data_IF_354711366084
#
_entry.id   IF_354711366084
#
_cell.length_a   1.000
_cell.length_b   1.000
_cell.length_c   1.000
_cell.angle_alpha   90.00
_cell.angle_beta   90.00
_cell.angle_gamma   90.00
#
_symmetry.space_group_name_H-M   'P 1'
#
loop_
_entity.id
_entity.type
_entity.pdbx_description
1 polymer ?
#
# COMPACT_ATOMS: atom_id res chain seq x y z
N UNK A 1 -11.62 25.19 7.32
CA UNK A 1 -12.13 24.94 8.72
C UNK A 1 -11.59 23.42 9.13
N UNK A 2 -11.33 22.79 9.70
CA UNK A 2 -10.59 21.80 10.40
C UNK A 2 -11.99 20.73 10.07
N UNK A 3 -10.82 19.53 10.10
CA UNK A 3 -11.91 17.95 9.64
C UNK A 3 -12.06 17.69 11.43
N UNK A 4 -13.78 17.13 11.48
CA UNK A 4 -14.04 16.87 12.83
C UNK A 4 -13.23 15.24 13.21
N UNK A 5 -12.85 16.09 15.05
CA UNK A 5 -11.97 14.94 15.64
C UNK A 5 -12.77 13.75 16.70
N UNK A 6 -13.74 14.46 17.07
CA UNK A 6 -14.65 14.21 18.32
C UNK A 6 -16.33 14.24 17.89
N UNK A 7 -17.31 13.67 18.61
CA UNK A 7 -18.78 13.24 18.54
C UNK A 7 -19.08 15.35 18.70
N UNK A 8 -18.79 15.51 19.62
CA UNK A 8 -18.97 16.98 19.60
C UNK A 8 -18.87 17.70 18.27
N UNK A 9 -18.06 18.04 17.91
CA UNK A 9 -17.82 18.36 16.19
C UNK A 9 -18.58 17.98 14.89
N UNK A 10 -18.68 16.76 15.36
CA UNK A 10 -19.74 16.53 14.02
C UNK A 10 -21.16 16.43 14.50
N UNK A 11 -21.44 16.61 15.96
CA UNK A 11 -22.87 17.35 16.47
C UNK A 11 -22.87 18.65 15.73
N UNK A 12 -21.83 20.00 15.82
CA UNK A 12 -21.96 21.05 15.90
C UNK A 12 -22.49 20.70 14.16
N UNK A 13 -21.53 20.42 13.49
CA UNK A 13 -22.16 20.22 11.84
C UNK A 13 -23.20 19.33 11.71
N UNK A 14 -23.90 19.38 12.04
CA UNK A 14 -25.36 18.35 12.24
C UNK A 14 -25.18 17.09 11.66
N UNK A 15 -24.16 16.07 11.76
CA UNK A 15 -23.60 14.75 10.81
C UNK A 15 -24.22 13.72 11.90
N UNK A 16 -24.79 13.15 10.95
CA UNK A 16 -25.27 11.86 12.11
C UNK A 16 -23.89 10.57 11.87
N UNK A 17 -23.00 10.82 11.05
CA UNK A 17 -21.83 9.90 10.88
C UNK A 17 -20.93 10.64 9.70
N UNK A 18 -19.78 10.15 9.76
CA UNK A 18 -19.08 10.56 8.53
C UNK A 18 -19.07 10.24 7.63
N UNK A 19 -19.01 10.06 6.13
CA UNK A 19 -19.13 9.47 4.67
C UNK A 19 -17.49 8.35 4.74
N UNK A 20 -16.69 9.31 5.11
CA UNK A 20 -15.17 8.58 5.21
C UNK A 20 -14.26 9.20 6.62
N UNK A 21 -14.14 8.25 7.49
CA UNK A 21 -12.91 8.08 8.49
C UNK A 21 -11.66 7.79 8.34
N UNK A 22 -10.75 8.87 8.17
CA UNK A 22 -9.26 8.46 7.97
C UNK A 22 -8.58 8.59 9.14
N UNK A 23 -8.11 7.41 9.16
CA UNK A 23 -7.01 7.13 10.62
C UNK A 23 -5.31 7.14 10.48
N UNK A 24 -4.70 7.81 11.13
CA UNK A 24 -3.76 7.95 10.64
C UNK A 24 -2.46 8.27 11.91
N UNK A 25 -1.29 7.37 11.69
CA UNK A 25 -0.01 7.27 12.99
C UNK A 25 0.90 8.91 12.92
N UNK A 26 0.12 9.81 12.49
CA UNK A 26 0.28 11.50 12.56
C UNK A 26 -0.29 11.91 13.71
N UNK A 27 -0.09 13.11 14.81
CA UNK A 27 -0.77 14.16 14.65
C UNK A 27 -1.43 14.39 13.58
N UNK A 28 -2.83 15.05 13.94
CA UNK A 28 -3.24 16.10 13.03
C UNK A 28 -3.24 17.00 13.21
N UNK A 29 -2.67 17.18 11.97
CA UNK A 29 -1.74 18.39 11.97
C UNK A 29 -2.54 19.17 10.22
N UNK A 30 -3.11 20.55 9.85
CA UNK A 30 -4.03 21.03 9.01
C UNK A 30 -3.16 21.80 8.27
N UNK A 31 -2.15 20.68 7.56
CA UNK A 31 -1.05 21.28 6.54
C UNK A 31 -1.11 20.79 5.00
N UNK A 32 -0.93 21.67 3.82
CA UNK A 32 -0.70 20.81 2.43
C UNK A 32 0.65 19.92 2.45
N UNK A 33 1.56 19.80 3.38
CA UNK A 33 2.55 19.03 3.60
C UNK A 33 2.33 17.50 4.35
N UNK A 34 0.96 17.12 4.83
CA UNK A 34 0.22 16.33 5.45
C UNK A 34 -0.27 15.33 4.64
N UNK A 35 -0.27 14.68 4.08
CA UNK A 35 -1.09 13.70 3.07
C UNK A 35 -2.41 13.38 3.99
N UNK A 36 -2.78 12.78 4.78
CA UNK A 36 -4.05 13.00 5.37
C UNK A 36 -5.12 13.90 5.59
N UNK A 37 -4.46 15.61 5.95
CA UNK A 37 -4.81 16.09 5.77
C UNK A 37 -5.36 16.53 4.60
N UNK A 38 -4.37 16.76 3.15
CA UNK A 38 -4.66 16.96 2.09
C UNK A 38 -5.82 15.93 1.41
N UNK A 39 -5.49 14.98 1.45
CA UNK A 39 -6.19 14.02 1.26
C UNK A 39 -8.05 14.37 1.97
N UNK A 40 -8.22 14.14 3.20
CA UNK A 40 -9.04 14.95 3.79
C UNK A 40 -10.43 16.16 3.61
N UNK A 41 -9.11 17.30 2.67
CA UNK A 41 -9.20 18.31 2.19
C UNK A 41 -10.04 18.29 0.62
N UNK A 42 -10.02 17.12 -0.19
CA UNK A 42 -9.83 17.15 -1.38
C UNK A 42 -11.11 16.32 -1.13
N UNK A 43 -11.25 15.34 -0.40
CA UNK A 43 -12.62 14.68 0.08
C UNK A 43 -13.68 15.66 0.13
N UNK A 44 -13.16 16.57 1.23
CA UNK A 44 -14.00 17.16 1.80
C UNK A 44 -14.67 18.37 1.08
N UNK A 45 -13.63 19.00 -0.02
CA UNK A 45 -14.17 19.95 -0.91
C UNK A 45 -15.53 19.12 -2.34
N UNK A 46 -14.91 18.34 -2.21
CA UNK A 46 -16.01 17.28 -2.84
C UNK A 46 -17.23 16.87 -3.18
N UNK A 47 -17.62 17.80 -1.18
CA UNK A 47 -18.96 17.41 -0.73
C UNK A 47 -18.57 16.32 0.32
N UNK A 48 -17.59 15.05 0.76
CA UNK A 48 -18.10 14.31 1.60
C UNK A 48 -18.05 14.54 2.94
N UNK A 49 -18.42 13.86 3.72
CA UNK A 49 -18.57 14.30 5.26
C UNK A 49 -17.05 13.36 5.38
N UNK A 50 -15.65 13.77 5.83
CA UNK A 50 -15.17 13.54 6.18
C UNK A 50 -14.12 13.88 7.89
N UNK A 51 -14.02 12.94 8.15
CA UNK A 51 -13.88 12.76 9.87
C UNK A 51 -11.90 12.24 10.08
N UNK A 52 -11.53 12.69 11.08
CA UNK A 52 -10.27 12.21 11.27
C UNK A 52 -9.71 11.83 12.64
N UNK A 53 -9.18 10.31 12.51
CA UNK A 53 -8.66 9.83 14.02
C UNK A 53 -6.87 9.79 14.33
N UNK A 54 -6.49 10.77 14.59
CA UNK A 54 -5.28 10.87 14.74
C UNK A 54 -4.40 10.01 15.66
N UNK A 55 -3.60 8.67 15.76
CA UNK A 55 -2.61 8.11 16.81
C UNK A 55 -3.96 7.25 17.91
N UNK A 56 -4.97 7.22 17.07
CA UNK A 56 -5.82 6.03 18.06
C UNK A 56 -4.90 5.33 19.09
N UNK A 57 -5.26 5.23 20.52
CA UNK A 57 -5.34 4.20 21.57
C UNK A 57 -5.26 2.42 20.81
N UNK A 58 -4.03 1.75 20.34
CA UNK A 58 -4.44 0.46 20.41
C UNK A 58 -4.68 -0.55 21.36
N UNK A 59 -4.63 -0.12 22.12
CA UNK A 59 -4.92 -0.72 23.80
C UNK A 59 -6.31 -0.95 24.12
N UNK A 60 -6.93 0.71 23.64
CA UNK A 60 -8.20 0.40 24.21
C UNK A 60 -9.46 0.58 22.87
N UNK A 61 -10.75 0.54 22.85
CA UNK A 61 -11.56 0.77 22.02
C UNK A 61 -12.31 2.45 22.20
N UNK A 62 -11.54 3.30 22.88
CA UNK A 62 -12.37 4.53 23.15
C UNK A 62 -11.81 5.28 22.05
N UNK A 63 -10.71 5.62 21.24
CA UNK A 63 -10.25 6.47 19.69
C UNK A 63 -10.86 6.06 18.60
N UNK A 64 -10.51 4.43 18.30
CA UNK A 64 -11.41 4.10 17.08
C UNK A 64 -12.62 4.08 17.03
N UNK A 65 -13.57 3.95 17.95
CA UNK A 65 -15.14 3.98 17.98
C UNK A 65 -15.62 5.21 18.18
N UNK A 66 -14.75 6.21 18.69
CA UNK A 66 -15.31 7.65 18.95
C UNK A 66 -16.11 8.29 18.04
N UNK A 67 -15.99 8.01 16.67
CA UNK A 67 -16.87 8.51 15.35
C UNK A 67 -17.76 7.71 14.80
N UNK A 68 -17.75 6.47 15.46
CA UNK A 68 -18.59 5.65 14.78
C UNK A 68 -18.18 4.83 13.53
N UNK A 69 -19.09 4.35 12.56
CA UNK A 69 -18.57 3.75 11.73
C UNK A 69 -18.75 4.62 10.50
N UNK A 70 -17.81 5.37 9.56
CA UNK A 70 -17.90 5.49 8.51
C UNK A 70 -19.33 5.02 7.08
N UNK A 71 -20.05 5.75 6.55
CA UNK A 71 -20.65 5.12 5.34
C UNK A 71 -20.42 4.60 4.36
N UNK A 72 -19.14 5.25 3.77
CA UNK A 72 -18.31 4.69 2.69
C UNK A 72 -17.04 3.98 2.65
N UNK A 73 -15.89 4.03 3.76
CA UNK A 73 -15.15 3.52 3.66
C UNK A 73 -14.18 3.68 4.93
N UNK A 74 -13.36 3.09 5.31
CA UNK A 74 -12.06 3.60 6.37
C UNK A 74 -10.62 4.15 5.22
N UNK A 75 -10.14 5.21 5.71
CA UNK A 75 -8.71 5.41 4.87
C UNK A 75 -7.76 5.13 5.89
N UNK A 76 -6.95 4.27 5.88
CA UNK A 76 -5.55 4.24 7.05
C UNK A 76 -4.35 4.64 6.54
N UNK A 77 -3.56 5.06 6.73
CA UNK A 77 -2.04 5.80 6.69
C UNK A 77 -1.33 5.73 8.13
N UNK A 78 0.04 5.10 7.78
CA UNK A 78 0.85 4.69 8.49
C UNK A 78 1.43 6.50 9.25
N UNK A 79 1.40 7.52 8.13
CA UNK A 79 1.49 9.41 8.46
C UNK A 79 1.84 9.18 7.35
N UNK A 80 2.76 10.43 7.60
CA UNK A 80 3.76 11.46 6.48
C UNK A 80 5.28 10.16 6.19
N UNK A 81 5.56 9.35 7.63
CA UNK A 81 6.50 8.72 7.26
C UNK A 81 6.14 7.19 7.51
N UNK A 82 7.17 6.06 6.95
CA UNK A 82 6.72 4.99 7.77
C UNK A 82 6.97 4.67 8.68
N UNK A 83 6.16 4.03 9.46
CA UNK A 83 6.15 3.80 10.90
C UNK A 83 7.18 2.92 11.52
N UNK A 84 7.82 1.98 10.44
CA UNK A 84 9.13 1.50 11.55
C UNK A 84 10.36 2.74 11.23
N UNK A 85 10.39 3.60 10.23
CA UNK A 85 11.26 4.56 10.42
C UNK A 85 11.27 5.56 11.15
N UNK A 86 9.71 6.00 11.59
CA UNK A 86 9.73 6.79 12.55
C UNK A 86 10.27 6.33 14.37
N UNK A 87 9.98 5.26 14.46
CA UNK A 87 10.02 4.72 15.40
C UNK A 87 11.26 3.57 15.65
N UNK A 88 12.53 3.81 14.23
CA UNK A 88 13.44 3.25 15.19
C UNK A 88 14.73 4.18 13.72
N UNK A 89 15.95 4.24 14.13
CA UNK A 89 17.06 4.00 13.10
C UNK A 89 17.40 3.03 12.25
N UNK A 90 18.37 3.48 11.67
CA UNK A 90 19.09 2.59 10.41
C UNK A 90 19.37 0.84 10.78
N UNK A 91 19.87 1.47 12.33
CA UNK A 91 20.77 0.10 13.53
C UNK A 91 19.96 -0.76 14.03
N UNK A 92 18.43 -0.70 13.84
CA UNK A 92 17.27 -0.68 15.03
C UNK A 92 17.44 -0.26 15.89
N UNK A 93 17.88 0.84 16.31
CA UNK A 93 17.67 1.41 17.75
C UNK A 93 16.31 1.96 17.82
N UNK A 94 15.62 1.91 19.00
CA UNK A 94 14.19 2.82 19.03
C UNK A 94 14.82 4.02 19.50
N UNK A 95 14.15 4.93 18.43
CA UNK A 95 13.93 6.41 18.71
C UNK A 95 13.29 7.04 19.69
N UNK A 96 13.56 7.49 20.67
CA UNK A 96 13.23 8.54 21.75
C UNK A 96 12.05 9.43 21.55
N UNK A 97 12.04 10.16 20.50
CA UNK A 97 11.21 11.11 19.81
C UNK A 97 10.42 11.17 18.23
N UNK A 98 9.62 11.13 18.02
CA UNK A 98 8.65 11.33 16.90
C UNK A 98 8.17 12.78 16.69
N UNK A 99 8.47 12.92 15.26
CA UNK A 99 8.22 14.35 15.07
C UNK A 99 6.68 14.77 14.81
N UNK A 100 6.17 13.95 14.25
CA UNK A 100 5.18 13.64 14.23
C UNK A 100 3.86 13.34 14.97
N UNK A 101 4.33 12.95 16.57
CA UNK A 101 3.92 12.98 17.75
C UNK A 101 3.42 14.03 18.36
N UNK A 102 2.00 14.27 19.35
CA UNK A 102 2.02 15.14 20.08
C UNK A 102 3.61 15.12 21.31
N UNK A 103 4.13 16.43 21.46
CA UNK A 103 5.13 16.97 22.60
C UNK A 103 6.00 15.81 22.05
N UNK A 104 6.19 15.17 20.68
CA UNK A 104 7.77 15.10 20.30
C UNK A 104 7.78 13.32 20.79
N UNK A 105 6.95 13.11 21.34
CA UNK A 105 7.44 11.77 22.43
C UNK A 105 7.01 10.14 21.54
N UNK A 106 8.44 9.75 21.51
CA UNK A 106 7.83 8.45 20.63
C UNK A 106 7.39 7.00 21.76
N UNK A 107 5.84 7.29 21.71
CA UNK A 107 4.95 6.30 22.37
C UNK A 107 3.68 6.38 21.49
N UNK A 108 3.20 6.78 20.75
CA UNK A 108 1.33 6.78 20.20
C UNK A 108 1.52 6.11 18.93
N UNK A 109 2.48 6.25 17.66
CA UNK A 109 2.52 5.50 16.27
C UNK A 109 3.19 4.38 17.10
N UNK A 110 2.66 2.88 16.53
CA UNK A 110 2.86 1.74 16.42
C UNK A 110 3.52 1.55 14.83
N UNK A 111 4.52 0.33 15.87
CA UNK A 111 5.21 -0.72 15.00
C UNK A 111 4.34 -0.89 13.80
N UNK A 112 4.42 -1.15 12.08
CA UNK A 112 3.47 -1.71 11.45
C UNK A 112 2.06 -0.78 11.23
N UNK A 113 2.29 0.15 11.37
CA UNK A 113 0.63 1.32 11.88
C UNK A 113 -0.29 1.17 11.13
N UNK A 114 -0.30 0.97 9.87
CA UNK A 114 -1.28 0.67 8.87
C UNK A 114 -2.09 -0.70 8.89
N UNK A 115 -1.34 -2.25 9.59
CA UNK A 115 -1.75 -3.32 9.94
C UNK A 115 -2.28 -2.81 10.91
N UNK A 116 -1.21 -2.54 11.97
CA UNK A 116 -2.05 -1.99 13.20
C UNK A 116 -3.47 -1.73 13.42
N UNK A 117 -3.62 -0.13 12.93
CA UNK A 117 -4.83 0.45 12.64
C UNK A 117 -5.83 -0.57 11.99
N UNK A 118 -5.80 -1.36 11.06
CA UNK A 118 -6.38 -2.36 10.24
C UNK A 118 -7.08 -3.49 11.00
N UNK A 119 -6.02 -3.94 12.05
CA UNK A 119 -6.67 -4.48 12.82
C UNK A 119 -7.68 -4.17 13.79
N UNK A 120 -6.99 -3.07 14.43
CA UNK A 120 -8.00 -2.24 15.55
C UNK A 120 -9.49 -1.99 14.88
N UNK A 121 -9.71 -1.66 13.80
CA UNK A 121 -11.00 -1.40 13.45
C UNK A 121 -11.86 -2.58 13.42
N UNK A 122 -11.04 -3.70 12.37
CA UNK A 122 -11.99 -5.03 12.61
C UNK A 122 -11.85 -5.90 13.66
N UNK A 123 -11.23 -5.67 14.77
CA UNK A 123 -11.22 -6.17 15.78
C UNK A 123 -13.12 -5.46 16.73
N UNK A 124 -13.12 -4.01 16.74
CA UNK A 124 -14.10 -3.43 17.27
C UNK A 124 -15.13 -3.63 16.18
N UNK A 125 -15.13 -3.41 14.78
CA UNK A 125 -15.99 -3.08 13.75
C UNK A 125 -16.31 -4.72 13.16
N UNK A 126 -17.27 -5.15 12.98
CA UNK A 126 -17.31 -6.69 12.59
C UNK A 126 -18.34 -6.36 10.86
N UNK A 127 -17.68 -7.24 10.10
CA UNK A 127 -17.95 -6.99 9.32
C UNK A 127 -18.39 -5.09 8.36
N UNK A 128 -17.34 -4.57 8.84
CA UNK A 128 -17.18 -2.75 9.19
C UNK A 128 -17.41 -3.06 7.07
N UNK A 129 -16.88 -1.58 6.94
CA UNK A 129 -17.24 -1.04 5.63
C UNK A 129 -15.47 -1.23 5.21
N UNK A 130 -15.26 -0.86 3.68
CA UNK A 130 -13.97 -1.39 3.25
C UNK A 130 -12.88 -0.28 3.82
N UNK A 131 -11.79 -0.98 4.17
CA UNK A 131 -10.53 -0.34 4.77
C UNK A 131 -9.55 -0.40 3.36
N UNK A 132 -9.34 1.17 3.43
CA UNK A 132 -8.42 1.67 1.91
C UNK A 132 -7.29 2.04 2.91
N UNK A 133 -6.08 1.00 2.09
CA UNK A 133 -4.56 1.74 2.89
C UNK A 133 -3.55 2.62 2.10
N UNK A 134 -3.16 3.71 2.50
CA UNK A 134 -2.70 4.83 1.73
C UNK A 134 -1.40 5.07 2.47
N UNK A 135 -0.91 5.80 1.90
CA UNK A 135 0.64 6.39 2.37
C UNK A 135 1.38 6.25 1.77
N UNK A 136 2.77 6.32 2.30
CA UNK A 136 4.36 5.78 2.09
C UNK A 136 4.35 4.29 2.45
N UNK A 137 3.83 4.14 3.48
CA UNK A 137 3.97 2.54 4.04
C UNK A 137 3.31 1.60 3.32
N UNK A 138 2.29 1.83 2.93
CA UNK A 138 1.30 0.80 2.19
C UNK A 138 1.64 0.85 0.62
N UNK A 139 2.15 2.31 -0.38
CA UNK A 139 2.47 1.96 -1.67
C UNK A 139 3.87 1.57 -1.58
N UNK A 140 4.95 1.70 -0.79
CA UNK A 140 6.25 0.79 -1.26
C UNK A 140 5.14 -0.45 -0.84
N UNK A 141 4.80 -1.12 -0.22
CA UNK A 141 4.66 -2.62 0.43
C UNK A 141 3.40 -2.88 -0.33
N UNK A 142 2.60 -2.08 -1.43
CA UNK A 142 1.80 -2.69 -2.19
C UNK A 142 2.14 -4.32 -2.96
N UNK A 143 2.86 -4.29 -3.47
CA UNK A 143 3.62 -5.79 -4.21
C UNK A 143 4.62 -6.71 -3.40
N UNK A 144 5.08 -7.33 -3.85
CA UNK A 144 6.41 -8.54 -3.19
C UNK A 144 7.51 -7.25 -2.92
N UNK A 145 7.94 -7.79 -1.40
CA UNK A 145 8.92 -6.98 -1.04
C UNK A 145 9.70 -7.19 -0.22
N UNK A 146 11.39 -6.50 -0.14
CA UNK A 146 12.12 -7.25 1.09
C UNK A 146 11.96 -6.37 2.23
N UNK A 147 11.67 -6.81 3.12
CA UNK A 147 11.40 -5.91 4.87
C UNK A 147 12.68 -6.23 5.31
N UNK A 148 13.60 -5.12 5.54
CA UNK A 148 14.32 -4.77 6.02
C UNK A 148 14.82 -5.15 7.63
N UNK A 149 13.20 -5.00 8.57
CA UNK A 149 13.10 -5.69 9.83
C UNK A 149 13.16 -6.68 9.90
N UNK A 150 12.73 -7.85 9.37
CA UNK A 150 12.43 -9.26 9.49
C UNK A 150 13.50 -9.21 8.73
N UNK A 151 14.21 -9.05 7.74
CA UNK A 151 15.20 -9.98 6.59
C UNK A 151 14.89 -10.43 5.94
N UNK A 152 13.22 -10.45 5.31
CA UNK A 152 12.70 -11.53 4.38
C UNK A 152 12.28 -10.86 3.47
N UNK A 153 11.64 -11.46 2.10
CA UNK A 153 10.97 -10.89 0.92
C UNK A 153 8.91 -11.22 1.76
N UNK A 154 8.84 -10.43 2.24
CA UNK A 154 6.85 -10.09 2.36
C UNK A 154 6.09 -10.05 1.26
N UNK A 155 4.46 -10.65 1.01
CA UNK A 155 3.92 -10.58 -0.35
C UNK A 155 3.43 -8.99 0.39
N UNK A 156 2.22 -8.55 -0.48
CA UNK A 156 1.76 -7.23 -0.28
C UNK A 156 1.24 -7.07 1.12
N UNK A 157 1.41 -5.64 1.65
CA UNK A 157 0.17 -5.08 2.69
C UNK A 157 -0.88 -5.66 2.82
N UNK A 158 -1.41 -5.95 1.60
CA UNK A 158 -2.42 -6.56 1.30
C UNK A 158 -3.49 -7.59 2.38
N UNK A 159 -2.71 -8.12 1.92
CA UNK A 159 -2.98 -9.59 2.62
C UNK A 159 -2.45 -9.68 4.41
N UNK A 160 -1.42 -9.02 4.68
CA UNK A 160 -1.09 -8.70 5.87
C UNK A 160 -2.59 -8.01 6.63
N UNK A 161 -2.26 -6.94 6.65
CA UNK A 161 -2.88 -6.20 6.86
C UNK A 161 -4.62 -6.32 6.24
N UNK A 162 -5.02 -7.33 5.90
CA UNK A 162 -6.09 -7.78 5.36
C UNK A 162 -7.17 -6.85 4.78
N UNK A 163 -6.80 -5.58 4.54
CA UNK A 163 -7.15 -4.48 3.84
C UNK A 163 -7.84 -5.12 2.34
N UNK A 164 -9.24 -3.93 2.18
CA UNK A 164 -10.14 -4.38 0.80
C UNK A 164 -9.44 -3.76 -0.37
N UNK A 165 -8.75 -2.93 -0.01
CA UNK A 165 -7.82 -1.53 -1.21
C UNK A 165 -6.63 -0.98 -0.88
N UNK A 166 -5.79 -0.44 -1.81
CA UNK A 166 -4.90 0.06 -1.36
C UNK A 166 -4.76 1.20 -2.65
N UNK A 167 -4.65 2.40 -2.19
CA UNK A 167 -4.15 3.53 -3.35
C UNK A 167 -3.10 4.05 -3.10
N UNK A 168 -2.13 3.66 -4.01
CA UNK A 168 -0.62 4.23 -4.11
C UNK A 168 0.04 5.28 -5.08
N UNK A 169 0.86 6.31 -4.95
CA UNK A 169 0.92 7.66 -5.58
C UNK A 169 0.36 8.57 -5.36
N UNK A 170 -0.13 9.24 -6.64
CA UNK A 170 -0.41 10.52 -6.12
C UNK A 170 -2.16 10.56 -5.86
N UNK A 171 -2.76 10.11 -5.24
CA UNK A 171 -3.89 9.17 -5.01
C UNK A 171 -5.62 10.50 -4.82
N UNK A 172 -5.18 11.91 -5.26
CA UNK A 172 -6.16 12.79 -4.93
C UNK A 172 -7.23 12.90 -5.63
N UNK A 173 -6.51 11.87 -7.22
CA UNK A 173 -7.89 11.65 -8.27
C UNK A 173 -8.71 10.01 -7.79
N UNK A 174 -7.69 9.43 -7.37
CA UNK A 174 -8.03 7.99 -7.04
C UNK A 174 -9.06 7.27 -5.80
N UNK A 175 -8.65 8.73 -4.78
CA UNK A 175 -9.44 8.56 -3.95
C UNK A 175 -11.10 8.80 -4.08
N UNK A 176 -10.89 10.22 -4.99
CA UNK A 176 -12.18 10.64 -5.68
C UNK A 176 -13.18 9.70 -6.06
N UNK A 177 -12.27 9.08 -7.35
CA UNK A 177 -13.28 8.16 -7.66
C UNK A 177 -13.40 7.13 -7.14
N UNK A 178 -12.54 6.63 -6.30
CA UNK A 178 -13.52 5.17 -5.69
C UNK A 178 -14.22 5.86 -4.44
N UNK A 179 -14.36 7.51 -3.99
CA UNK A 179 -15.58 7.44 -3.21
C UNK A 179 -16.47 7.64 -4.25
N UNK A 180 -16.44 8.01 -5.07
CA UNK A 180 -17.58 8.19 -6.30
C UNK A 180 -18.44 6.49 -6.28
N UNK A 181 -17.19 6.04 -6.96
CA UNK A 181 -17.96 4.36 -7.27
C UNK A 181 -18.46 3.69 -5.68
N UNK A 182 -18.04 3.87 -5.15
CA UNK A 182 -18.60 2.94 -3.68
C UNK A 182 -19.87 3.56 -2.99
N UNK A 183 -20.26 5.31 -3.36
CA UNK A 183 -21.18 5.74 -2.97
C UNK A 183 -22.28 5.42 -4.06
N UNK A 184 -21.98 5.15 -5.30
CA UNK A 184 -22.94 4.62 -6.42
C UNK A 184 -23.48 3.32 -6.54
N UNK A 185 -22.26 2.54 -6.21
CA UNK A 185 -22.46 0.68 -5.92
C UNK A 185 -21.86 0.28 -7.06
N UNK A 186 -21.10 1.25 -7.66
CA UNK A 186 -20.16 0.67 -9.58
C UNK A 186 -18.80 -0.31 -9.14
N UNK A 187 -18.06 -0.17 -9.97
CA UNK A 187 -17.27 -0.79 -9.89
C UNK A 187 -15.71 -0.06 -9.70
N UNK A 188 -15.21 -0.76 -9.07
CA UNK A 188 -13.75 0.30 -8.61
C UNK A 188 -12.77 -0.31 -9.23
N UNK A 189 -12.39 -1.65 -10.03
CA UNK A 189 -11.61 -2.54 -9.95
C UNK A 189 -10.40 -1.79 -11.14
N UNK A 190 -10.68 -0.29 -11.74
CA UNK A 190 -10.61 -0.22 -12.87
C UNK A 190 -10.26 1.51 -12.73
N UNK A 191 -10.01 2.05 -11.35
CA UNK A 191 -9.42 3.15 -11.00
C UNK A 191 -8.18 2.99 -10.63
N UNK A 192 -7.44 4.03 -11.30
CA UNK A 192 -5.88 4.04 -11.40
C UNK A 192 -4.80 4.80 -10.51
N UNK A 193 -4.62 3.39 -10.17
CA UNK A 193 -3.20 3.56 -8.94
C UNK A 193 -4.41 3.03 -7.32
N UNK A 194 -5.48 1.99 -7.64
CA UNK A 194 -5.86 0.90 -6.78
C UNK A 194 -5.50 -0.08 -7.32
N UNK A 195 -4.83 -0.82 -5.81
CA UNK A 195 -4.52 -2.10 -5.67
C UNK A 195 -5.54 -3.10 -4.68
N UNK A 196 -5.97 -4.12 -5.40
CA UNK A 196 -6.93 -5.17 -4.09
C UNK A 196 -6.28 -6.42 -4.46
N UNK A 197 -6.88 -7.67 -3.55
CA UNK A 197 -6.64 -8.43 -3.32
C UNK A 197 -7.70 -9.36 -4.79
N UNK A 198 -7.55 -9.40 -5.71
CA UNK A 198 -8.70 -10.50 -7.01
C UNK A 198 -8.64 -11.81 -6.67
N UNK A 199 -9.64 -12.17 -6.86
CA UNK A 199 -10.25 -13.59 -6.99
C UNK A 199 -9.36 -14.45 -7.99
N UNK A 200 -10.27 -16.34 -7.67
CA UNK A 200 -9.55 -17.02 -8.45
C UNK A 200 -9.24 -16.74 -9.71
N UNK A 201 -10.83 -16.58 -10.23
CA UNK A 201 -10.78 -16.39 -11.95
C UNK A 201 -10.67 -15.01 -12.40
N UNK A 202 -10.52 -14.26 -12.23
CA UNK A 202 -10.31 -12.82 -12.86
C UNK A 202 -8.76 -12.85 -12.47
N UNK A 203 -7.71 -13.98 -11.70
CA UNK A 203 -6.45 -14.45 -11.36
C UNK A 203 -6.09 -15.10 -12.37
N UNK A 204 -7.23 -16.08 -13.20
CA UNK A 204 -6.91 -17.37 -14.48
C UNK A 204 -7.00 -15.88 -15.33
N UNK A 205 -7.69 -15.36 -15.47
CA UNK A 205 -7.95 -14.53 -16.87
C UNK A 205 -6.84 -13.57 -16.93
N UNK A 206 -5.94 -13.43 -17.99
CA UNK A 206 -5.47 -12.21 -18.08
C UNK A 206 -6.11 -11.39 -18.76
N UNK A 207 -6.60 -10.07 -18.20
CA UNK A 207 -7.61 -9.30 -18.38
C UNK A 207 -6.50 -8.23 -19.24
N UNK A 208 -6.76 -8.08 -20.96
CA UNK A 208 -6.73 -7.79 -21.45
C UNK A 208 -5.77 -6.24 -20.98
N UNK A 209 -4.86 -5.85 -21.26
CA UNK A 209 -3.96 -4.41 -20.87
C UNK A 209 -3.51 -4.74 -19.90
N UNK A 210 -3.15 -5.57 -19.06
CA UNK A 210 -2.66 -5.88 -17.91
C UNK A 210 -1.35 -6.88 -17.95
N UNK A 211 -0.09 -5.99 -17.87
CA UNK A 211 0.90 -6.84 -17.93
C UNK A 211 1.20 -7.84 -16.81
N UNK A 212 2.32 -9.06 -16.96
CA UNK A 212 2.67 -10.23 -16.42
C UNK A 212 3.75 -9.60 -14.92
N UNK A 213 3.77 -9.77 -13.73
CA UNK A 213 4.59 -9.57 -12.45
C UNK A 213 4.86 -11.37 -12.14
N UNK A 214 6.42 -11.71 -11.76
CA UNK A 214 6.43 -12.60 -11.23
C UNK A 214 5.93 -13.45 -10.02
N UNK A 215 5.13 -14.23 -9.61
CA UNK A 215 4.41 -14.88 -8.03
C UNK A 215 5.48 -14.86 -6.86
N UNK A 216 4.70 -14.90 -6.06
CA UNK A 216 5.53 -14.48 -4.52
C UNK A 216 6.21 -15.69 -4.44
N UNK A 217 5.84 -17.17 -4.81
CA UNK A 217 6.70 -17.74 -4.58
C UNK A 217 8.38 -18.20 -5.59
N UNK A 218 8.04 -17.65 -6.48
CA UNK A 218 9.01 -17.37 -7.34
C UNK A 218 10.21 -15.58 -7.34
N UNK A 219 9.56 -14.51 -6.31
CA UNK A 219 10.07 -13.71 -6.00
C UNK A 219 10.92 -14.01 -4.88
N UNK A 220 10.24 -15.28 -3.69
CA UNK A 220 11.27 -15.77 -2.91
C UNK A 220 11.98 -16.53 -3.14
N UNK A 221 12.40 -16.93 -4.46
CA UNK A 221 13.65 -17.88 -4.64
C UNK A 221 14.39 -16.99 -5.86
N UNK A 222 14.09 -16.37 -6.34
CA UNK A 222 14.63 -15.30 -7.39
C UNK A 222 14.93 -13.90 -6.78
N UNK A 223 16.14 -12.88 -6.53
CA UNK A 223 16.81 -11.88 -7.01
C UNK A 223 16.27 -11.42 -8.34
N UNK A 224 16.63 -12.04 -9.13
CA UNK A 224 15.76 -10.85 -10.63
C UNK A 224 14.57 -10.89 -10.34
N UNK A 225 13.75 -12.21 -10.41
CA UNK A 225 12.25 -11.70 -10.29
C UNK A 225 11.56 -11.08 -9.23
N UNK A 226 12.13 -10.44 -7.71
CA UNK A 226 12.16 -9.48 -7.22
C UNK A 226 12.26 -8.05 -8.02
N UNK A 227 13.50 -7.97 -8.76
CA UNK A 227 14.09 -6.40 -9.24
C UNK A 227 13.06 -6.45 -10.66
N UNK A 228 12.58 -7.62 -10.98
CA UNK A 228 11.58 -7.17 -12.33
C UNK A 228 10.05 -6.98 -12.19
N UNK A 229 10.27 -7.43 -11.09
CA UNK A 229 8.99 -6.57 -10.33
C UNK A 229 8.68 -5.14 -10.45
N UNK A 230 10.06 -4.72 -9.59
CA UNK A 230 10.54 -3.13 -9.18
C UNK A 230 10.43 -2.33 -10.88
N UNK A 231 10.86 -2.89 -11.79
CA UNK A 231 11.42 -2.57 -13.40
C UNK A 231 10.23 -2.11 -13.95
N UNK A 232 9.04 -3.37 -14.02
CA UNK A 232 8.03 -3.36 -14.73
C UNK A 232 6.68 -2.83 -14.02
N UNK A 233 6.37 -2.42 -12.91
CA UNK A 233 6.10 -2.03 -12.02
C UNK A 233 6.15 -0.27 -11.85
N UNK A 234 6.78 -0.09 -12.56
CA UNK A 234 6.93 1.52 -12.41
C UNK A 234 7.43 2.30 -11.75
N UNK A 235 8.30 1.77 -10.55
CA UNK A 235 9.18 2.34 -9.52
C UNK A 235 10.36 2.90 -9.78
N UNK A 236 10.10 4.19 -11.07
CA UNK A 236 10.84 4.73 -11.35
C UNK A 236 11.38 5.73 -9.93
N UNK A 237 12.19 4.73 -8.79
CA UNK A 237 12.80 5.90 -7.62
C UNK A 237 13.72 6.63 -8.77
N UNK A 238 13.30 7.98 -9.26
CA UNK A 238 14.45 8.53 -9.58
C UNK A 238 14.44 9.61 -8.26
N UNK A 239 15.69 9.02 -7.66
CA UNK A 239 16.80 10.07 -6.72
C UNK A 239 17.67 10.62 -7.57
N UNK A 240 16.77 11.99 -7.92
CA UNK A 240 17.40 13.05 -8.57
C UNK A 240 18.15 13.91 -7.32
N UNK A 241 19.44 13.27 -7.09
CA UNK A 241 20.16 13.78 -6.38
C UNK A 241 21.32 14.34 -7.23
N UNK A 242 21.48 15.03 -7.95
CA UNK A 242 22.65 15.61 -8.56
C UNK A 242 23.83 15.89 -7.03
N UNK A 243 24.79 14.97 -7.07
CA UNK A 243 26.24 15.08 -6.78
C UNK A 243 26.97 14.41 -7.86
N UNK A 244 27.60 15.39 -8.58
CA UNK A 244 28.73 15.37 -9.61
C UNK A 244 29.48 14.16 -8.45
N UNK A 245 29.73 13.16 -8.81
CA UNK A 245 31.32 12.60 -8.96
C UNK A 245 31.49 12.01 -10.46
N UNK A 246 32.69 12.07 -10.53
CA UNK A 246 33.72 11.60 -11.98
C UNK A 246 33.85 10.09 -11.44
N UNK A 247 33.71 9.54 -12.52
CA UNK A 247 33.80 8.10 -13.28
C UNK A 247 35.31 7.53 -12.72
N UNK A 248 35.08 6.68 -11.93
CA UNK A 248 36.35 5.79 -11.69
C UNK A 248 35.98 4.08 -11.96
N UNK A 249 36.32 4.23 -12.98
CA UNK A 249 36.23 2.09 -13.89
C UNK A 249 36.80 1.43 -12.85
N UNK A 250 36.09 0.41 -12.56
CA UNK A 250 37.00 -0.68 -12.20
C UNK A 250 36.18 -2.54 -12.72
N UNK A 251 36.29 -3.13 -13.61
CA UNK A 251 36.23 -4.71 -13.89
C UNK A 251 36.31 -5.18 -12.65
N UNK A 252 35.65 -6.59 -12.74
CA UNK A 252 35.72 -7.97 -13.54
C UNK A 252 34.74 -9.17 -12.65
N UNK A 253 34.65 -9.46 -13.71
CA UNK A 253 33.92 -11.42 -13.61
C UNK A 253 34.59 -11.93 -11.67
N UNK A 254 33.53 -12.52 -11.50
CA UNK A 254 33.27 -14.08 -11.94
C UNK A 254 32.35 -15.06 -11.17
N UNK A 255 31.88 -15.86 -11.94
CA UNK A 255 31.27 -17.43 -11.72
C UNK A 255 30.61 -17.78 -10.17
N UNK A 256 29.77 -18.23 -10.24
CA UNK A 256 28.71 -19.59 -9.71
C UNK A 256 27.64 -19.87 -9.73
N UNK A 257 27.57 -21.31 -9.97
CA UNK A 257 27.16 -22.50 -10.50
C UNK A 257 26.67 -22.89 -9.47
N UNK A 258 25.52 -23.62 -8.75
CA UNK A 258 25.24 -24.92 -7.92
C UNK A 258 24.03 -25.66 -8.19
N UNK A 259 23.89 -26.93 -7.88
CA UNK A 259 22.89 -27.66 -8.51
C UNK A 259 21.59 -27.94 -7.77
N UNK A 260 20.59 -29.01 -8.40
CA UNK A 260 19.53 -29.28 -8.57
C UNK A 260 19.44 -29.91 -6.78
N UNK A 261 17.78 -29.84 -5.94
CA UNK A 261 17.65 -31.04 -5.62
C UNK A 261 16.26 -30.77 -5.26
N UNK A 262 15.36 -31.89 -5.65
CA UNK A 262 14.06 -32.12 -5.50
C UNK A 262 13.35 -32.67 -3.76
N UNK A 263 12.35 -32.02 -3.35
CA UNK A 263 10.91 -32.61 -3.96
C UNK A 263 10.22 -32.00 -2.93
N UNK A 264 9.29 -31.17 -3.11
CA UNK A 264 7.78 -31.56 -2.36
C UNK A 264 7.35 -30.31 -1.75
N UNK A 265 5.59 -29.88 -2.21
CA UNK A 265 4.84 -29.57 -1.51
C UNK A 265 4.27 -27.92 -2.13
N UNK A 266 3.92 -27.91 -3.52
CA UNK A 266 3.63 -26.54 -4.50
C UNK A 266 2.29 -26.22 -3.78
N UNK A 267 2.24 -25.07 -3.40
CA UNK A 267 1.18 -23.86 -3.98
C UNK A 267 1.70 -22.52 -4.78
N UNK A 268 1.11 -22.47 -5.79
CA UNK A 268 2.47 -21.46 -6.74
C UNK A 268 1.05 -20.55 -7.57
N UNK A 269 1.55 -19.19 -7.17
CA UNK A 269 0.76 -18.57 -8.56
C UNK A 269 1.37 -16.65 -8.77
N UNK A 270 1.62 -16.51 -10.41
CA UNK A 270 2.10 -15.73 -10.90
C UNK A 270 1.18 -14.59 -11.22
N UNK A 271 2.12 -13.32 -10.61
CA UNK A 271 1.32 -11.77 -10.66
C UNK A 271 1.16 -11.06 -12.58
N UNK A 272 0.86 -9.59 -12.39
CA UNK A 272 0.78 -9.33 -13.58
C UNK A 272 0.02 -7.22 -13.69
N UNK A 273 1.98 -6.49 -14.24
CA UNK A 273 2.05 -5.22 -14.23
C UNK A 273 2.18 -4.80 -15.62
N UNK A 274 1.55 -3.62 -15.80
CA UNK A 274 2.35 -2.91 -17.21
C UNK A 274 3.10 -2.05 -17.08
N UNK A 275 3.97 -1.44 -18.33
CA UNK A 275 4.93 -0.66 -18.67
C UNK A 275 4.52 0.74 -19.23
N UNK A 276 5.51 1.78 -18.72
CA UNK A 276 4.82 3.03 -18.61
C UNK A 276 5.03 4.03 -19.89
N UNK A 277 5.95 3.24 -20.83
CA UNK A 277 6.53 4.09 -22.12
C UNK A 277 5.92 3.43 -23.48
N UNK A 278 5.84 4.66 -24.33
CA UNK A 278 5.54 4.14 -25.91
C UNK A 278 7.13 3.19 -26.45
N UNK A 279 6.66 2.52 -26.92
CA UNK A 279 8.05 1.65 -27.28
C UNK A 279 8.53 2.27 -28.41
N UNK A 280 9.83 2.42 -27.85
CA UNK A 280 11.06 2.98 -29.15
C UNK A 280 11.99 1.54 -29.37
N UNK A 281 11.58 0.48 -30.44
CA UNK A 281 12.80 -0.52 -31.43
C UNK A 281 12.86 -1.47 -29.58
N UNK A 282 12.51 -2.42 -30.05
CA UNK A 282 13.26 -3.67 -28.75
C UNK A 282 13.88 -4.94 -30.06
N UNK A 283 15.03 -4.75 -30.02
CA UNK A 283 15.95 -6.48 -30.70
C UNK A 283 15.26 -7.56 -30.18
N UNK A 284 14.71 -8.35 -31.11
CA UNK A 284 14.41 -9.67 -30.44
C UNK A 284 15.09 -10.42 -30.31
N UNK A 285 15.48 -11.47 -28.63
CA UNK A 285 16.12 -12.40 -28.94
C UNK A 285 14.69 -13.59 -28.93
N UNK A 286 15.29 -14.57 -29.08
CA UNK A 286 14.28 -15.55 -29.66
C UNK A 286 15.12 -16.97 -28.16
N UNK A 287 13.85 -17.48 -27.55
CA UNK A 287 14.06 -18.73 -27.08
C UNK A 287 13.08 -19.46 -27.43
N UNK A 288 13.37 -20.91 -27.68
CA UNK A 288 12.24 -21.74 -27.80
C UNK A 288 12.07 -22.54 -27.32
N UNK A 289 11.03 -23.22 -26.32
CA UNK A 289 10.51 -24.37 -25.50
C UNK A 289 8.80 -24.05 -25.10
N UNK A 290 8.13 -24.76 -25.30
CA UNK A 290 7.64 -26.21 -24.95
C UNK A 290 6.58 -26.33 -24.30
N UNK A 291 5.26 -26.20 -24.89
CA UNK A 291 3.60 -26.22 -24.16
C UNK A 291 3.47 -27.71 -22.85
N UNK A 292 2.73 -27.17 -21.69
CA UNK A 292 1.57 -28.25 -21.45
C UNK A 292 1.25 -27.24 -20.50
N UNK A 293 0.26 -27.82 -20.19
CA UNK A 293 -0.96 -27.05 -19.11
C UNK A 293 -1.16 -27.57 -17.76
N UNK A 294 -0.99 -26.91 -16.95
CA UNK A 294 -1.40 -26.94 -15.30
C UNK A 294 -2.57 -26.01 -15.01
N UNK A 295 -3.36 -26.20 -14.43
CA UNK A 295 -5.07 -25.73 -14.07
C UNK A 295 -4.31 -25.56 -12.83
N UNK A 296 -4.70 -24.52 -11.40
CA UNK A 296 -4.74 -24.09 -10.47
C UNK A 296 -4.79 -22.67 -9.98
N UNK A 297 -5.79 -22.35 -8.70
CA UNK A 297 -6.05 -21.13 -8.47
C UNK A 297 -5.65 -19.77 -8.12
N UNK A 298 -5.68 -19.11 -9.09
CA UNK A 298 -5.14 -17.69 -8.22
C UNK A 298 -5.32 -16.91 -7.91
N UNK A 299 -4.85 -15.57 -7.08
CA UNK A 299 -5.36 -14.40 -6.52
C UNK A 299 -4.37 -13.41 -6.74
N UNK A 300 -4.76 -12.30 -6.89
CA UNK A 300 -3.67 -10.98 -7.88
C UNK A 300 -4.06 -9.76 -7.49
N UNK A 301 -2.98 -8.94 -7.57
CA UNK A 301 -3.04 -7.45 -7.24
C UNK A 301 -3.35 -6.79 -8.76
N UNK A 302 -4.35 -6.08 -8.90
CA UNK A 302 -4.63 -5.33 -10.12
C UNK A 302 -4.59 -4.07 -9.51
N UNK A 303 -3.39 -3.18 -10.61
CA UNK A 303 -3.35 -1.58 -10.17
C UNK A 303 -3.96 -1.14 -11.43
N UNK A 304 -5.35 -0.44 -11.56
CA UNK A 304 -5.83 0.29 -12.73
C UNK A 304 -5.04 1.30 -12.89
N UNK A 305 -4.87 1.31 -14.45
CA UNK A 305 -4.04 1.88 -15.62
C UNK A 305 -4.70 3.27 -15.97
#
# INVERSE_FOLDING_TARGET
MFLPTTPQELAKLGWDRPDIILVTGDSYIDSPFIGSALIGKVLSRAGYRVAIIAQPDIHSNTDICRLGEPRLFWGVTAGSVDSMVANYTSLKKKRKSDDYTPGGVNNRRPDQASIVYTNLIKQYFKHTRPIVLGGIEASLRRIAHYDFWTDRIRPSILFDAKADYLLYGMAEKAVLELATALKNGTEVRDIRGLCYIAGAEESAGKRAGYLALPPFEAVEKDANALTDIFLVGGIFIIFSYEFCFHPVSYFSHTHLGCSEMNHGGSKHFAVFLRSTLPFGHTQRFRSSAGDRPYKRNRVHIVAGG
#
